data_IF_222395101105
#
_entry.id   IF_222395101105
#
_cell.length_a   1.000
_cell.length_b   1.000
_cell.length_c   1.000
_cell.angle_alpha   90.00
_cell.angle_beta   90.00
_cell.angle_gamma   90.00
#
_symmetry.space_group_name_H-M   'P 1'
#
loop_
_entity.id
_entity.type
_entity.pdbx_description
1 polymer ?
#
# COMPACT_ATOMS: atom_id res chain seq x y z
N UNK A 1 1.25 20.82 10.67
CA UNK A 1 0.46 20.24 9.29
C UNK A 1 1.46 19.54 8.90
N UNK A 2 1.76 18.95 9.05
CA UNK A 2 2.56 17.64 8.25
C UNK A 2 2.44 15.85 7.98
N UNK A 3 1.43 15.83 7.44
CA UNK A 3 0.96 14.30 7.57
C UNK A 3 2.19 13.23 6.94
N UNK A 4 2.92 12.56 7.12
CA UNK A 4 4.26 11.52 6.88
C UNK A 4 3.76 10.65 6.43
N UNK A 5 3.02 10.40 6.40
CA UNK A 5 1.89 8.70 6.40
C UNK A 5 2.02 8.18 4.82
N UNK A 6 2.01 8.73 3.95
CA UNK A 6 1.73 8.37 2.70
C UNK A 6 2.08 8.79 1.45
N UNK A 7 3.67 8.96 1.56
CA UNK A 7 4.49 9.16 0.28
C UNK A 7 4.15 7.67 -1.03
N UNK A 8 3.19 7.93 -2.20
CA UNK A 8 3.79 6.70 -3.24
C UNK A 8 5.18 6.51 -3.52
N UNK A 9 5.85 5.70 -3.55
CA UNK A 9 7.27 5.58 -4.14
C UNK A 9 6.98 5.49 -5.89
N UNK A 10 6.27 5.66 -6.58
CA UNK A 10 5.68 5.28 -7.95
C UNK A 10 5.48 6.80 -8.58
N UNK A 11 6.28 6.32 -9.11
CA UNK A 11 6.64 7.54 -10.57
C UNK A 11 5.66 7.24 -11.50
N UNK A 12 5.26 6.16 -11.68
CA UNK A 12 4.75 5.89 -13.53
C UNK A 12 3.49 5.05 -13.03
N UNK A 13 2.46 4.67 -13.64
CA UNK A 13 1.44 3.22 -13.63
C UNK A 13 1.12 3.76 -15.66
N UNK A 14 1.54 2.61 -15.82
CA UNK A 14 1.08 2.39 -17.56
C UNK A 14 1.05 4.03 -18.27
N UNK A 15 2.43 4.57 -17.97
CA UNK A 15 2.63 5.77 -18.65
C UNK A 15 1.91 7.08 -17.99
N UNK A 16 1.22 6.95 -16.62
CA UNK A 16 0.57 8.31 -16.30
C UNK A 16 1.24 8.11 -14.81
N UNK A 17 1.79 9.29 -14.92
CA UNK A 17 3.12 10.23 -13.82
C UNK A 17 2.17 10.07 -12.69
N UNK A 18 2.59 9.62 -11.59
CA UNK A 18 1.65 9.45 -10.45
C UNK A 18 2.27 10.22 -8.75
N UNK A 19 3.35 10.55 -9.25
CA UNK A 19 4.78 10.78 -8.29
C UNK A 19 4.05 12.27 -7.50
N UNK A 20 2.81 12.86 -7.63
CA UNK A 20 2.51 14.28 -7.13
C UNK A 20 1.00 13.81 -7.01
N UNK A 21 0.32 12.73 -7.48
CA UNK A 21 -0.90 12.14 -7.13
C UNK A 21 -0.92 11.45 -5.41
N UNK A 22 -2.23 11.67 -5.28
CA UNK A 22 -2.80 10.82 -4.12
C UNK A 22 -2.68 9.33 -4.10
N UNK A 23 -2.22 8.42 -2.92
CA UNK A 23 -1.96 7.05 -2.59
C UNK A 23 -3.13 6.19 -3.67
N UNK A 24 -4.40 6.94 -2.83
CA UNK A 24 -5.60 6.36 -3.51
C UNK A 24 -5.57 6.65 -5.04
N UNK A 25 -5.23 7.52 -5.68
CA UNK A 25 -4.76 7.34 -7.18
C UNK A 25 -4.51 6.41 -7.39
N UNK A 26 -3.13 6.36 -7.52
CA UNK A 26 -2.48 4.90 -7.82
C UNK A 26 -3.07 3.81 -7.90
N UNK A 27 -3.65 3.88 -6.22
CA UNK A 27 -4.49 2.23 -6.24
C UNK A 27 -5.16 1.97 -7.47
N UNK A 28 -6.11 3.23 -7.16
CA UNK A 28 -7.05 3.00 -8.40
C UNK A 28 -6.56 2.76 -9.70
N UNK A 29 -5.71 3.16 -10.18
CA UNK A 29 -5.55 2.94 -11.46
C UNK A 29 -4.50 1.17 -11.73
N UNK A 30 -3.63 1.37 -10.20
CA UNK A 30 -3.27 -0.51 -10.28
C UNK A 30 -4.72 -1.10 -10.30
N UNK A 31 -5.81 -1.26 -9.78
CA UNK A 31 -6.77 -1.82 -9.53
C UNK A 31 -7.84 -1.61 -10.80
N UNK A 32 -7.87 -1.01 -11.78
CA UNK A 32 -8.40 -0.61 -12.98
C UNK A 32 -7.46 -1.19 -14.41
N UNK A 33 -6.38 -1.42 -13.74
CA UNK A 33 -5.81 -1.82 -15.14
C UNK A 33 -5.77 -3.61 -15.12
N UNK A 34 -5.75 -3.81 -16.24
CA UNK A 34 -6.24 -5.43 -16.73
C UNK A 34 -4.74 -5.64 -17.57
N UNK A 35 -4.63 -7.16 -17.09
CA UNK A 35 -3.39 -8.13 -17.83
C UNK A 35 -2.38 -7.29 -17.29
N UNK A 36 -1.19 -6.66 -18.02
CA UNK A 36 0.27 -6.60 -17.43
C UNK A 36 0.56 -4.98 -17.12
N UNK A 37 0.78 -4.80 -15.77
CA UNK A 37 1.04 -3.64 -15.67
C UNK A 37 2.39 -3.44 -15.05
N UNK A 38 2.44 -2.36 -15.93
CA UNK A 38 4.15 -1.32 -16.33
C UNK A 38 4.36 -0.68 -15.19
N UNK A 39 5.61 -0.31 -14.04
CA UNK A 39 5.64 0.25 -13.37
C UNK A 39 7.05 1.15 -13.58
N UNK A 40 7.25 2.24 -12.73
CA UNK A 40 8.42 2.93 -12.87
C UNK A 40 8.42 3.35 -11.01
N UNK A 41 9.11 2.95 -10.58
CA UNK A 41 9.30 3.12 -8.83
C UNK A 41 10.79 3.29 -8.93
N UNK A 42 11.00 4.31 -7.58
CA UNK A 42 12.17 4.59 -7.26
C UNK A 42 12.41 3.65 -5.74
N UNK A 43 13.66 2.81 -6.45
CA UNK A 43 14.26 2.29 -5.38
C UNK A 43 15.25 2.58 -4.12
N UNK A 44 14.17 2.96 -2.70
CA UNK A 44 14.44 3.73 -1.46
C UNK A 44 14.52 2.09 -0.37
N UNK A 45 16.06 1.90 -0.49
CA UNK A 45 15.85 0.10 0.47
C UNK A 45 15.72 0.89 1.91
N UNK A 46 15.85 2.00 2.51
CA UNK A 46 15.88 2.03 4.08
C UNK A 46 13.90 2.20 4.45
N UNK A 47 13.47 2.80 3.01
CA UNK A 47 12.04 2.42 3.16
C UNK A 47 11.03 1.45 3.16
N UNK A 48 11.88 0.18 2.25
CA UNK A 48 10.51 -0.94 2.58
C UNK A 48 10.61 -1.64 3.61
N UNK A 49 11.63 -1.53 4.61
CA UNK A 49 12.07 -1.72 5.91
C UNK A 49 10.61 -1.66 6.91
N UNK A 50 10.73 0.18 6.41
CA UNK A 50 10.32 1.11 7.15
C UNK A 50 8.30 0.45 7.29
N UNK A 51 8.32 0.53 5.98
CA UNK A 51 7.04 -0.20 5.22
C UNK A 51 6.32 -1.25 6.21
N UNK A 52 7.06 -2.50 5.85
CA UNK A 52 6.96 -3.99 5.93
C UNK A 52 6.99 -3.84 7.35
N UNK A 53 7.15 -3.40 8.34
CA UNK A 53 7.18 -3.30 9.68
C UNK A 53 5.72 -2.52 9.99
N UNK A 54 5.46 -1.47 9.39
CA UNK A 54 4.49 -0.96 9.80
C UNK A 54 3.32 -1.62 9.38
N UNK A 55 3.07 -2.06 8.27
CA UNK A 55 2.14 -3.52 7.69
C UNK A 55 1.88 -4.52 8.67
N UNK A 56 3.18 -5.24 8.77
CA UNK A 56 3.09 -6.60 10.12
C UNK A 56 2.68 -5.75 11.46
N UNK A 57 2.65 -4.78 11.70
CA UNK A 57 1.97 -4.33 12.95
C UNK A 57 0.25 -4.04 12.53
N UNK A 58 0.04 -3.60 11.77
CA UNK A 58 -1.42 -3.47 11.18
C UNK A 58 -1.92 -4.80 11.21
N UNK A 59 -1.32 -5.93 10.53
CA UNK A 59 -2.11 -6.78 10.26
C UNK A 59 -2.13 -7.44 11.80
N UNK A 60 -1.07 -7.75 12.53
CA UNK A 60 -1.18 -8.13 14.16
C UNK A 60 -2.60 -8.02 14.78
N UNK A 61 -3.02 -5.95 14.65
CA UNK A 61 -3.13 -5.79 15.59
C UNK A 61 -5.02 -6.01 14.73
N UNK A 62 -5.40 -5.94 13.50
CA UNK A 62 -6.43 -6.77 12.77
C UNK A 62 -6.95 -8.55 13.57
N UNK A 63 -5.82 -8.71 13.08
CA UNK A 63 -5.79 -10.68 13.72
C UNK A 63 -6.19 -10.34 15.53
N UNK A 64 -5.85 -9.63 15.74
CA UNK A 64 -6.11 -9.98 17.57
C UNK A 64 -7.27 -9.37 17.76
N UNK A 65 -8.18 -8.19 16.72
CA UNK A 65 -9.34 -8.03 17.32
C UNK A 65 -10.53 -9.05 16.71
N UNK A 66 -10.06 -10.17 16.06
CA UNK A 66 -11.39 -10.94 15.81
C UNK A 66 -11.93 -11.58 16.98
N UNK A 67 -13.03 -11.45 17.66
CA UNK A 67 -13.59 -12.60 18.62
C UNK A 67 -13.72 -14.02 17.88
N UNK A 68 -12.89 -14.75 18.48
CA UNK A 68 -12.95 -16.59 17.83
C UNK A 68 -14.49 -17.08 17.88
N UNK A 69 -14.59 -17.59 16.81
CA UNK A 69 -15.76 -18.33 16.47
C UNK A 69 -16.20 -18.96 17.63
N UNK A 70 -16.78 -18.91 17.97
CA UNK A 70 -17.56 -19.61 19.69
C UNK A 70 -18.50 -20.99 18.35
N UNK A 71 -17.91 -21.78 18.25
CA UNK A 71 -18.69 -22.73 17.52
C UNK A 71 -19.82 -23.57 18.96
N UNK A 72 -20.72 -23.40 18.97
CA UNK A 72 -21.71 -23.88 20.01
C UNK A 72 -22.27 -25.09 19.33
N UNK A 73 -22.07 -26.28 19.98
CA UNK A 73 -22.00 -27.82 19.46
C UNK A 73 -23.46 -28.11 19.99
#
# INVERSE_FOLDING_TARGET
MLHSGNRTELFEVNGVNVEWESHEKAVDLLKSARGTVRLVVRYTPRLLDEMERRFERQRRRANQNSPAPVFKR
#
